data_IF_177055714298
#
_entry.id   IF_177055714298
#
_cell.length_a   1.000
_cell.length_b   1.000
_cell.length_c   1.000
_cell.angle_alpha   90.00
_cell.angle_beta   90.00
_cell.angle_gamma   90.00
#
_symmetry.space_group_name_H-M   'P 1'
#
loop_
_entity.id
_entity.type
_entity.pdbx_description
1 polymer ?
#
# COMPACT_ATOMS: atom_id res chain seq x y z
N UNK A 1 13.65 -49.95 43.66
CA UNK A 1 13.66 -48.30 42.96
C UNK A 1 13.98 -48.16 42.23
N UNK A 2 12.91 -48.39 40.79
CA UNK A 2 12.39 -47.38 40.31
C UNK A 2 13.50 -46.65 39.06
N UNK A 3 12.81 -46.52 37.82
CA UNK A 3 12.25 -47.01 37.22
C UNK A 3 12.65 -46.87 35.43
N UNK A 4 12.56 -47.79 34.69
CA UNK A 4 12.09 -47.86 33.74
C UNK A 4 12.35 -47.73 32.07
N UNK A 5 12.73 -48.26 31.22
CA UNK A 5 13.17 -47.56 29.80
C UNK A 5 12.22 -47.55 29.10
N UNK A 6 12.37 -46.40 27.82
CA UNK A 6 11.50 -46.45 26.80
C UNK A 6 11.52 -47.69 25.75
N UNK A 7 10.32 -47.83 25.16
CA UNK A 7 10.57 -49.22 24.06
C UNK A 7 9.44 -48.22 22.65
N UNK A 8 10.04 -48.39 21.65
CA UNK A 8 9.35 -48.47 20.31
C UNK A 8 8.05 -48.81 20.20
N UNK A 9 6.85 -48.72 19.80
CA UNK A 9 5.57 -48.96 19.29
C UNK A 9 5.47 -48.29 17.98
N UNK A 10 5.03 -48.87 17.04
CA UNK A 10 4.15 -48.30 15.36
C UNK A 10 3.05 -48.58 15.54
N UNK A 11 2.40 -47.25 14.55
CA UNK A 11 1.22 -46.98 13.59
C UNK A 11 0.03 -47.07 15.23
N UNK A 12 -1.33 -46.17 14.43
CA UNK A 12 -2.45 -45.95 14.08
C UNK A 12 -2.78 -44.99 13.50
N UNK A 13 -3.39 -45.43 12.29
CA UNK A 13 -4.33 -44.25 11.59
C UNK A 13 -5.89 -44.24 11.88
N UNK A 14 -6.65 -42.98 12.24
CA UNK A 14 -7.87 -43.46 12.96
C UNK A 14 -8.60 -42.57 12.28
N UNK A 15 -9.40 -43.06 11.12
CA UNK A 15 -10.36 -42.19 10.69
C UNK A 15 -11.60 -41.92 11.99
N UNK A 16 -11.96 -40.71 11.94
CA UNK A 16 -12.83 -40.11 12.85
C UNK A 16 -14.39 -39.61 11.50
N UNK A 17 -15.27 -40.05 12.17
CA UNK A 17 -16.45 -40.16 11.82
C UNK A 17 -17.20 -38.88 12.62
N UNK A 18 -17.31 -38.10 11.33
CA UNK A 18 -18.48 -36.79 12.04
C UNK A 18 -19.91 -37.52 12.22
N UNK A 19 -20.24 -37.41 13.33
CA UNK A 19 -21.97 -37.42 13.53
C UNK A 19 -22.18 -35.94 13.79
N UNK A 20 -23.47 -35.57 13.06
CA UNK A 20 -24.07 -34.27 12.89
C UNK A 20 -24.89 -34.41 14.46
N UNK A 21 -24.12 -33.28 15.04
CA UNK A 21 -25.37 -32.50 16.08
C UNK A 21 -25.80 -31.29 15.40
N UNK A 22 -26.57 -30.81 14.72
CA UNK A 22 -27.05 -29.21 14.14
C UNK A 22 -28.32 -28.89 15.30
N UNK A 23 -28.01 -28.10 15.96
CA UNK A 23 -29.50 -27.15 16.55
C UNK A 23 -28.53 -25.84 17.08
N UNK A 24 -28.75 -24.61 16.55
CA UNK A 24 -29.12 -23.62 16.82
C UNK A 24 -28.86 -22.10 16.83
N UNK A 25 -27.78 -22.33 15.30
CA UNK A 25 -27.63 -21.19 14.75
C UNK A 25 -28.30 -20.13 13.98
N UNK A 26 -28.25 -19.20 14.51
CA UNK A 26 -29.16 -17.66 13.46
C UNK A 26 -28.56 -18.13 11.54
N UNK A 27 -29.51 -19.16 10.80
CA UNK A 27 -29.63 -19.14 10.04
C UNK A 27 -29.22 -17.53 8.85
N UNK A 28 -29.47 -16.59 9.54
CA UNK A 28 -29.81 -15.21 8.80
C UNK A 28 -28.78 -14.12 7.77
N UNK A 29 -27.33 -14.62 8.32
CA UNK A 29 -26.46 -13.80 7.66
C UNK A 29 -25.51 -14.47 7.20
N UNK A 30 -25.65 -15.12 6.62
CA UNK A 30 -24.70 -16.22 5.37
C UNK A 30 -25.51 -16.68 4.21
N UNK A 31 -27.20 -16.19 4.21
CA UNK A 31 -27.95 -16.41 3.31
C UNK A 31 -28.26 -14.86 2.25
N UNK A 32 -27.63 -14.23 2.92
CA UNK A 32 -27.88 -12.62 1.94
C UNK A 32 -27.16 -12.61 1.13
N UNK A 33 -25.84 -13.14 1.69
CA UNK A 33 -24.30 -12.94 0.30
C UNK A 33 -24.64 -13.89 -0.33
N UNK A 34 -25.75 -14.50 -0.43
CA UNK A 34 -25.74 -15.75 -1.22
C UNK A 34 -26.71 -15.51 -2.73
N UNK A 35 -27.69 -14.22 -2.55
CA UNK A 35 -28.47 -13.88 -3.66
C UNK A 35 -27.23 -13.03 -4.39
N UNK A 36 -26.43 -12.19 -4.14
CA UNK A 36 -25.30 -11.56 -5.05
C UNK A 36 -23.74 -12.82 -5.31
N UNK A 37 -24.44 -14.09 -4.78
CA UNK A 37 -22.83 -14.86 -5.45
C UNK A 37 -23.60 -15.36 -6.70
N UNK A 38 -23.62 -14.68 -7.98
CA UNK A 38 -23.50 -14.79 -9.01
C UNK A 38 -21.48 -16.01 -9.00
N UNK A 39 -21.35 -17.25 -9.99
CA UNK A 39 -20.15 -18.06 -9.52
C UNK A 39 -19.37 -17.18 -10.52
N UNK A 40 -18.97 -15.91 -10.55
CA UNK A 40 -18.14 -15.18 -11.50
C UNK A 40 -17.88 -13.49 -10.95
N UNK A 41 -17.73 -13.84 -9.54
CA UNK A 41 -17.45 -12.49 -8.54
C UNK A 41 -16.47 -12.94 -7.44
N UNK A 42 -15.28 -12.05 -7.64
CA UNK A 42 -14.65 -12.52 -6.69
C UNK A 42 -13.98 -11.53 -5.51
N UNK A 43 -13.08 -11.35 -4.67
CA UNK A 43 -12.60 -10.39 -3.72
C UNK A 43 -11.78 -9.73 -4.63
N UNK A 44 -10.83 -8.10 -5.13
CA UNK A 44 -10.12 -7.41 -5.35
C UNK A 44 -9.93 -6.69 -4.20
N UNK A 45 -8.65 -6.48 -4.46
CA UNK A 45 -7.82 -5.38 -3.01
C UNK A 45 -8.18 -3.84 -4.08
N UNK A 46 -9.39 -2.79 -3.77
CA UNK A 46 -9.44 -1.79 -4.87
C UNK A 46 -8.71 -0.50 -4.62
N UNK A 47 -7.98 -0.66 -3.31
CA UNK A 47 -7.28 0.35 -2.19
C UNK A 47 -6.35 -0.41 -1.32
N UNK A 48 -5.04 0.27 -1.39
CA UNK A 48 -4.33 -0.28 -0.85
C UNK A 48 -3.11 1.02 -0.22
N UNK A 49 -2.46 0.78 1.28
CA UNK A 49 -1.35 1.58 1.64
C UNK A 49 -0.44 0.78 1.90
N UNK A 50 0.75 1.07 2.00
CA UNK A 50 2.21 -0.37 2.72
C UNK A 50 1.75 0.05 4.40
N UNK A 51 1.59 -0.96 5.35
CA UNK A 51 1.52 -0.43 6.90
C UNK A 51 3.11 -0.46 7.29
N UNK A 52 3.15 0.91 7.75
CA UNK A 52 4.53 1.13 8.38
C UNK A 52 4.58 1.58 10.21
N UNK A 53 5.86 1.11 10.52
CA UNK A 53 5.42 1.52 11.97
C UNK A 53 5.83 3.24 12.05
N UNK A 54 4.47 4.13 12.62
CA UNK A 54 4.98 5.37 12.54
C UNK A 54 6.09 6.04 13.35
N UNK A 55 6.95 6.38 12.82
CA UNK A 55 8.18 6.87 13.32
C UNK A 55 7.57 8.30 14.49
N UNK A 56 8.30 8.17 15.59
CA UNK A 56 7.93 9.51 16.68
C UNK A 56 7.60 10.69 16.20
N UNK A 57 8.52 11.21 14.84
CA UNK A 57 8.20 12.75 14.46
C UNK A 57 6.66 12.69 13.36
N UNK A 58 6.38 11.39 13.11
CA UNK A 58 4.85 11.36 12.14
C UNK A 58 3.95 10.89 13.03
N UNK A 59 4.24 10.44 14.48
CA UNK A 59 3.08 10.77 15.00
C UNK A 59 2.10 11.80 15.23
N UNK A 60 0.72 11.60 15.46
CA UNK A 60 0.04 12.84 15.39
C UNK A 60 0.43 13.94 16.63
N UNK A 61 0.29 15.19 16.28
CA UNK A 61 0.83 15.91 17.30
C UNK A 61 -0.01 16.06 18.79
N UNK A 62 0.44 16.50 19.38
CA UNK A 62 -0.39 16.66 20.81
C UNK A 62 -1.58 17.65 20.75
N UNK A 63 -2.90 16.83 21.12
CA UNK A 63 -2.92 16.41 22.20
C UNK A 63 -3.45 15.39 21.76
N UNK A 64 -3.45 14.81 20.96
CA UNK A 64 -3.56 12.74 20.08
C UNK A 64 -2.95 11.80 20.12
N UNK A 65 -1.35 13.21 20.74
CA UNK A 65 -0.11 12.00 21.17
C UNK A 65 -0.21 12.03 22.71
N UNK A 66 -0.67 11.68 23.52
CA UNK A 66 -0.22 11.63 25.20
C UNK A 66 0.76 10.64 25.22
N UNK A 67 1.39 10.71 26.91
CA UNK A 67 2.33 10.49 27.07
C UNK A 67 2.60 8.39 27.52
N UNK A 68 1.06 8.35 27.20
CA UNK A 68 1.03 6.61 28.04
C UNK A 68 0.21 6.29 25.84
N UNK A 69 -0.82 7.16 25.72
CA UNK A 69 -1.87 6.55 25.12
C UNK A 69 -1.60 7.64 23.17
N UNK A 70 -1.32 7.12 22.49
CA UNK A 70 -2.38 7.53 20.92
C UNK A 70 -3.49 7.68 20.55
N UNK A 71 -3.97 8.61 20.13
CA UNK A 71 -5.55 9.02 19.88
C UNK A 71 -6.45 8.38 20.88
N UNK A 72 -6.38 8.63 21.87
CA UNK A 72 -7.26 8.50 23.11
C UNK A 72 -8.20 9.33 23.16
N UNK A 73 -9.78 8.53 23.25
CA UNK A 73 -10.77 9.15 23.18
C UNK A 73 -11.40 9.99 21.43
N UNK A 74 -10.84 9.30 20.54
CA UNK A 74 -10.15 10.45 19.31
C UNK A 74 -11.31 9.58 18.05
N UNK A 75 -11.19 10.31 17.26
CA UNK A 75 -12.05 9.96 16.00
C UNK A 75 -10.85 10.44 14.77
N UNK A 76 -10.74 9.40 14.00
CA UNK A 76 -9.70 9.51 13.06
C UNK A 76 -10.43 9.35 11.92
N UNK A 77 -10.76 10.57 10.48
CA UNK A 77 -11.34 10.44 9.29
C UNK A 77 -10.61 10.86 8.04
N UNK A 78 -10.64 9.59 7.49
CA UNK A 78 -9.42 9.68 6.50
C UNK A 78 -10.02 9.52 5.31
N UNK A 79 -9.52 9.62 4.25
CA UNK A 79 -9.96 9.74 2.44
C UNK A 79 -9.42 8.95 1.57
N UNK A 80 -9.72 7.97 1.12
CA UNK A 80 -8.98 6.94 0.14
C UNK A 80 -9.19 7.20 -1.09
N UNK A 81 -8.79 7.30 -2.24
CA UNK A 81 -9.10 7.24 -3.61
C UNK A 81 -8.95 5.71 -3.89
N UNK A 82 -10.51 4.88 -4.33
CA UNK A 82 -10.72 3.91 -4.58
C UNK A 82 -10.23 3.59 -5.96
N UNK A 83 -9.74 2.47 -6.46
CA UNK A 83 -9.24 2.43 -8.19
C UNK A 83 -10.17 2.12 -8.97
N UNK A 84 -10.99 0.77 -8.95
CA UNK A 84 -12.02 0.51 -9.86
C UNK A 84 -13.45 0.82 -8.80
N UNK A 85 -14.73 0.40 -9.37
CA UNK A 85 -15.57 0.41 -8.98
C UNK A 85 -16.21 -1.03 -8.51
N UNK A 86 -17.20 -1.00 -7.02
CA UNK A 86 -17.83 -2.58 -6.44
C UNK A 86 -19.21 -2.05 -6.20
N UNK A 87 -19.75 -2.26 -5.67
CA UNK A 87 -20.82 -2.41 -5.16
C UNK A 87 -21.20 -2.72 -3.90
N UNK A 88 -19.95 -3.97 -3.64
CA UNK A 88 -19.99 -4.93 -1.92
C UNK A 88 -18.53 -4.38 -2.02
N UNK A 89 -18.58 -3.75 -0.35
CA UNK A 89 -16.98 -3.84 0.04
C UNK A 89 -16.71 -4.26 0.94
N UNK A 90 -15.44 -4.56 1.67
CA UNK A 90 -15.15 -4.75 2.68
C UNK A 90 -13.74 -4.13 3.03
N UNK A 91 -13.40 -3.65 4.78
CA UNK A 91 -11.88 -3.20 4.48
C UNK A 91 -11.07 -3.85 5.59
N UNK A 92 -10.01 -3.97 5.16
CA UNK A 92 -8.60 -4.03 6.09
C UNK A 92 -8.34 -3.02 6.75
N UNK A 93 -8.13 -3.39 8.49
CA UNK A 93 -7.29 -3.20 9.66
C UNK A 93 -6.60 -3.40 10.11
N UNK A 94 -5.08 -2.87 10.29
CA UNK A 94 -4.37 -3.39 10.74
C UNK A 94 -3.62 -3.02 11.89
N UNK A 95 -3.10 -4.02 12.54
CA UNK A 95 -2.24 -3.44 14.03
C UNK A 95 -0.50 -4.28 14.05
N UNK A 96 -0.05 -4.32 12.45
CA UNK A 96 1.09 -4.94 12.34
C UNK A 96 2.32 -4.36 12.95
N UNK A 97 2.43 -4.12 13.74
CA UNK A 97 3.46 -2.71 14.29
C UNK A 97 3.06 -2.18 15.46
N UNK A 98 1.56 -2.43 15.58
CA UNK A 98 1.43 -2.71 17.47
C UNK A 98 2.00 -3.69 18.22
N UNK A 99 2.38 -3.69 19.58
CA UNK A 99 2.57 -4.32 20.25
C UNK A 99 1.87 -4.55 22.09
N UNK A 100 0.58 -4.02 21.52
CA UNK A 100 -0.52 -4.25 22.02
C UNK A 100 -1.63 -4.31 21.45
N UNK A 101 -2.51 -4.76 21.85
CA UNK A 101 -4.06 -5.19 21.30
C UNK A 101 -4.66 -3.22 20.93
N UNK A 102 -5.20 -3.78 19.39
CA UNK A 102 -5.81 -2.31 19.42
C UNK A 102 -7.04 -2.22 19.00
N UNK A 103 -7.78 -2.01 19.99
CA UNK A 103 -9.24 -1.62 20.57
C UNK A 103 -9.97 -0.69 19.52
N UNK A 104 -10.49 -1.18 18.49
CA UNK A 104 -11.54 0.03 17.45
C UNK A 104 -13.26 0.08 18.29
N UNK A 105 -13.60 0.98 18.60
CA UNK A 105 -15.09 1.26 18.89
C UNK A 105 -16.07 1.25 18.26
N UNK A 106 -15.97 2.04 16.97
CA UNK A 106 -16.31 1.72 15.89
C UNK A 106 -15.90 3.01 14.55
N UNK A 107 -16.52 2.24 13.51
CA UNK A 107 -16.22 2.65 12.17
C UNK A 107 -17.04 2.71 11.61
N UNK A 108 -17.00 3.65 10.42
CA UNK A 108 -18.40 4.45 9.49
C UNK A 108 -17.07 4.55 8.45
N UNK A 109 -18.10 3.75 7.00
CA UNK A 109 -17.86 4.60 6.06
C UNK A 109 -19.08 5.31 4.72
N UNK A 110 -18.66 6.05 4.06
CA UNK A 110 -19.33 7.49 3.63
C UNK A 110 -18.64 8.19 2.28
N UNK A 111 -19.58 8.62 1.84
CA UNK A 111 -18.60 9.71 0.55
C UNK A 111 -18.59 11.17 1.52
N UNK A 112 -17.32 11.25 0.61
CA UNK A 112 -16.48 12.98 1.44
C UNK A 112 -17.77 14.28 0.74
N UNK A 113 -17.55 15.23 1.34
CA UNK A 113 -18.83 15.86 0.71
C UNK A 113 -18.04 16.81 -0.34
N UNK A 114 -18.76 16.68 -1.40
CA UNK A 114 -18.38 17.07 -2.44
C UNK A 114 -17.38 16.11 -3.75
N UNK A 115 -17.04 14.94 -3.45
CA UNK A 115 -16.23 13.93 -3.79
C UNK A 115 -14.64 14.09 -3.68
N UNK A 116 -14.40 15.27 -2.32
CA UNK A 116 -13.01 15.79 -2.48
C UNK A 116 -12.31 15.08 -1.13
N UNK A 117 -10.55 14.41 -1.85
CA UNK A 117 -9.82 14.03 -0.66
C UNK A 117 -9.53 15.24 -0.01
N UNK A 118 -9.29 14.38 1.22
CA UNK A 118 -8.90 15.86 2.28
C UNK A 118 -10.07 16.25 2.93
N UNK A 119 -11.26 15.91 2.29
CA UNK A 119 -12.35 16.81 3.53
C UNK A 119 -12.76 16.16 4.83
N UNK A 120 -13.00 17.08 5.53
CA UNK A 120 -13.45 16.60 7.04
C UNK A 120 -14.96 16.57 6.99
N UNK A 121 -15.84 17.15 6.13
CA UNK A 121 -17.18 17.08 5.90
C UNK A 121 -17.79 15.43 5.24
N UNK A 122 -18.08 14.90 5.34
CA UNK A 122 -19.17 13.52 4.55
C UNK A 122 -20.53 13.95 3.79
N UNK A 123 -20.97 13.31 3.19
CA UNK A 123 -22.36 13.12 2.64
C UNK A 123 -23.02 12.07 3.53
N UNK A 124 -24.32 12.87 4.59
CA UNK A 124 -24.53 11.84 5.87
C UNK A 124 -25.42 11.02 4.89
N UNK A 125 -26.37 10.82 4.15
CA UNK A 125 -26.69 10.12 3.53
C UNK A 125 -26.41 9.40 3.07
N UNK A 126 -25.25 8.64 2.74
CA UNK A 126 -24.06 7.86 2.09
C UNK A 126 -23.58 7.29 3.71
N UNK A 127 -23.90 7.34 4.67
CA UNK A 127 -23.03 6.79 6.01
C UNK A 127 -23.83 5.45 6.26
N UNK A 128 -22.55 4.75 6.16
CA UNK A 128 -22.66 3.14 6.80
C UNK A 128 -21.92 3.11 7.84
N UNK A 129 -22.20 2.13 8.91
CA UNK A 129 -21.58 1.55 9.98
C UNK A 129 -20.60 0.22 9.09
N UNK A 130 -19.66 -0.13 9.52
CA UNK A 130 -18.55 -1.08 9.45
C UNK A 130 -18.60 -1.83 10.17
N UNK A 131 -19.02 -3.21 10.25
CA UNK A 131 -19.25 -3.92 11.36
C UNK A 131 -18.14 -5.35 11.27
N UNK A 132 -18.16 -5.86 12.72
CA UNK A 132 -16.48 -6.99 12.56
C UNK A 132 -17.87 -8.64 13.07
N UNK A 133 -18.21 -9.19 12.58
CA UNK A 133 -19.16 -10.51 13.46
C UNK A 133 -20.26 -9.78 13.79
N UNK A 134 -20.45 -8.72 12.74
CA UNK A 134 -22.18 -7.95 13.10
C UNK A 134 -21.51 -6.73 14.42
N UNK A 135 -20.65 -6.77 14.70
CA UNK A 135 -20.61 -5.67 15.84
C UNK A 135 -19.87 -4.53 15.32
N UNK A 136 -20.03 -3.15 16.28
CA UNK A 136 -19.19 -1.89 15.45
C UNK A 136 -18.17 -1.80 15.72
N UNK A 137 -17.09 -2.95 16.62
CA UNK A 137 -16.09 -2.15 17.14
C UNK A 137 -15.33 -3.73 16.97
N UNK A 138 -14.26 -3.69 17.18
CA UNK A 138 -13.25 -5.19 17.66
C UNK A 138 -12.11 -4.99 18.33
N UNK A 139 -11.63 -6.22 18.89
CA UNK A 139 -10.23 -5.94 19.51
C UNK A 139 -9.28 -6.70 18.33
N UNK A 140 -8.09 -5.88 18.00
CA UNK A 140 -7.23 -6.62 17.22
C UNK A 140 -5.69 -6.82 17.66
N UNK A 141 -5.50 -7.71 17.64
CA UNK A 141 -4.02 -8.71 18.17
C UNK A 141 -3.37 -7.78 18.36
N UNK A 142 -1.88 -7.84 18.81
CA UNK A 142 -0.65 -7.37 18.52
C UNK A 142 -0.11 -8.26 17.43
N UNK A 143 0.31 -7.39 16.31
CA UNK A 143 0.95 -7.66 15.22
C UNK A 143 -0.35 -8.57 13.80
N UNK A 144 -1.48 -7.97 14.38
CA UNK A 144 -2.95 -8.07 13.65
C UNK A 144 -3.55 -7.68 12.54
N UNK A 145 -3.95 -8.20 11.80
CA UNK A 145 -5.44 -7.70 10.90
C UNK A 145 -6.39 -8.14 10.55
N UNK A 146 -7.67 -7.40 10.63
CA UNK A 146 -8.73 -7.84 10.80
C UNK A 146 -9.41 -7.28 9.71
N UNK A 147 -10.41 -7.89 9.01
CA UNK A 147 -11.09 -7.67 7.72
C UNK A 147 -12.78 -7.48 8.54
N UNK A 148 -13.15 -6.60 8.00
CA UNK A 148 -14.62 -6.33 8.12
C UNK A 148 -15.55 -7.20 7.89
N UNK A 149 -17.28 -6.80 7.90
CA UNK A 149 -17.38 -7.61 7.37
C UNK A 149 -18.11 -7.74 5.95
N UNK A 150 -18.73 -8.14 4.61
CA UNK A 150 -19.28 -7.24 3.42
C UNK A 150 -20.25 -6.15 4.41
N UNK A 151 -20.02 -4.75 2.92
CA UNK A 151 -20.97 -3.78 3.54
C UNK A 151 -21.52 -3.49 1.77
N UNK A 152 -22.82 -3.69 1.46
CA UNK A 152 -23.14 -2.95 0.21
C UNK A 152 -22.87 -1.44 0.61
N UNK A 153 -22.37 -0.80 -0.22
CA UNK A 153 -21.69 0.46 -0.87
C UNK A 153 -21.15 0.52 -2.09
N UNK A 154 -21.87 1.46 -2.82
CA UNK A 154 -21.67 1.56 -4.38
C UNK A 154 -20.57 2.58 -3.97
N UNK A 155 -19.20 1.73 -4.96
CA UNK A 155 -18.01 2.64 -5.23
C UNK A 155 -18.80 3.07 -6.32
N UNK A 156 -17.74 3.76 -6.88
CA UNK A 156 -17.62 4.61 -8.70
C UNK A 156 -16.00 4.45 -8.73
N UNK A 157 -15.61 4.26 -9.96
CA UNK A 157 -14.42 4.21 -10.40
C UNK A 157 -13.06 5.05 -9.95
N UNK A 158 -12.65 5.83 -9.38
CA UNK A 158 -11.33 6.89 -9.04
C UNK A 158 -12.74 7.56 -8.11
N UNK A 159 -13.36 7.17 -7.62
CA UNK A 159 -14.01 8.07 -6.50
C UNK A 159 -13.34 8.04 -4.98
N UNK A 160 -13.71 9.01 -4.34
CA UNK A 160 -12.86 8.84 -2.82
C UNK A 160 -14.13 8.55 -1.87
N UNK A 161 -13.62 7.74 -0.88
CA UNK A 161 -14.23 7.39 0.07
C UNK A 161 -13.89 7.73 1.71
N UNK A 162 -14.23 7.81 2.52
CA UNK A 162 -13.98 8.77 3.94
C UNK A 162 -14.13 7.57 4.85
N UNK A 163 -13.24 7.06 5.56
CA UNK A 163 -13.33 6.25 6.72
C UNK A 163 -13.23 6.66 7.82
N UNK A 164 -14.35 6.50 8.91
CA UNK A 164 -13.85 7.17 10.10
C UNK A 164 -13.48 6.26 10.87
N UNK A 165 -12.78 6.18 11.99
CA UNK A 165 -12.39 5.07 13.09
C UNK A 165 -12.60 5.80 14.67
N UNK A 166 -13.30 5.81 15.25
CA UNK A 166 -13.16 5.85 16.81
C UNK A 166 -12.53 4.87 17.68
N UNK A 167 -11.40 5.36 18.76
CA UNK A 167 -11.12 5.13 19.58
C UNK A 167 -11.33 5.21 20.95
N UNK A 168 -12.13 4.67 21.48
CA UNK A 168 -12.80 5.54 22.86
C UNK A 168 -10.84 5.35 23.63
N UNK A 169 -10.47 3.87 23.83
CA UNK A 169 -9.53 4.24 24.77
C UNK A 169 -7.83 4.71 24.33
N UNK A 170 -8.25 4.71 22.92
CA UNK A 170 -7.27 4.85 22.40
C UNK A 170 -5.79 3.66 22.11
N UNK A 171 -4.60 3.60 21.40
CA UNK A 171 -3.89 2.51 21.55
C UNK A 171 -2.96 3.04 22.57
N UNK A 172 -2.48 1.92 23.37
CA UNK A 172 -1.31 2.07 24.28
C UNK A 172 0.15 1.91 23.45
N UNK A 173 1.34 2.35 24.42
CA UNK A 173 2.54 2.89 23.60
C UNK A 173 2.54 4.22 22.57
N UNK A 174 3.39 3.86 21.79
CA UNK A 174 3.85 4.75 20.77
C UNK A 174 3.85 4.28 19.02
N UNK A 175 3.62 2.51 19.20
CA UNK A 175 3.41 1.55 18.20
C UNK A 175 2.63 1.57 17.42
N UNK A 176 2.38 2.79 16.70
CA UNK A 176 1.49 2.97 16.08
C UNK A 176 1.72 2.51 14.60
N UNK A 177 0.88 2.10 13.74
CA UNK A 177 0.68 0.90 12.23
C UNK A 177 -0.22 2.82 11.63
N UNK A 178 0.64 2.86 10.50
CA UNK A 178 0.28 4.20 10.17
C UNK A 178 0.82 3.79 8.36
N UNK A 179 0.70 5.13 7.57
CA UNK A 179 1.28 5.20 6.30
C UNK A 179 1.51 6.81 6.56
N UNK A 180 2.19 7.57 6.78
CA UNK A 180 2.80 8.97 6.97
C UNK A 180 3.14 9.99 5.38
N UNK A 181 2.89 8.19 4.19
CA UNK A 181 2.99 9.03 2.83
C UNK A 181 1.56 9.71 2.15
N UNK A 182 0.95 9.39 2.71
CA UNK A 182 -0.71 9.48 2.47
C UNK A 182 -0.86 10.70 1.12
N UNK A 183 0.18 11.66 1.51
CA UNK A 183 -0.71 13.34 0.63
C UNK A 183 -1.83 13.28 0.43
N UNK A 184 -3.08 12.94 1.74
CA UNK A 184 -4.27 12.95 1.67
C UNK A 184 -4.10 13.60 3.05
N UNK A 185 -5.06 14.64 3.59
CA UNK A 185 -5.39 15.34 4.96
C UNK A 185 -6.38 14.64 5.40
N UNK A 186 -5.73 13.74 6.76
CA UNK A 186 -6.93 13.21 7.43
C UNK A 186 -6.87 13.96 8.85
N UNK A 187 -8.15 13.83 9.09
CA UNK A 187 -8.67 14.49 10.41
C UNK A 187 -9.04 14.29 11.87
N UNK A 188 -8.40 14.82 12.65
CA UNK A 188 -8.72 14.48 13.95
C UNK A 188 -9.34 15.42 15.21
N UNK A 189 -10.86 14.41 16.11
CA UNK A 189 -11.26 14.71 16.56
C UNK A 189 -11.37 14.09 18.05
N UNK A 190 -11.55 14.92 19.07
CA UNK A 190 -12.25 14.39 20.37
C UNK A 190 -13.53 13.62 20.47
N UNK A 191 -13.80 12.37 21.01
CA UNK A 191 -14.92 12.19 21.13
C UNK A 191 -15.85 11.30 20.12
N UNK A 192 -16.50 10.56 20.18
CA UNK A 192 -17.21 9.79 18.87
C UNK A 192 -17.85 10.57 17.84
N UNK A 193 -17.06 10.76 16.72
CA UNK A 193 -17.31 11.45 15.68
C UNK A 193 -17.65 11.03 14.23
N UNK A 194 -17.56 8.94 14.59
CA UNK A 194 -17.63 8.73 13.66
C UNK A 194 -19.03 9.31 12.59
N UNK A 195 -20.07 9.94 12.89
CA UNK A 195 -21.48 10.18 12.39
C UNK A 195 -21.69 11.76 12.00
N UNK A 196 -20.68 12.44 12.11
CA UNK A 196 -20.49 13.82 12.29
C UNK A 196 -20.46 14.08 10.96
N UNK A 197 -21.30 15.05 10.36
CA UNK A 197 -21.30 15.32 8.77
C UNK A 197 -20.10 16.85 8.35
N UNK A 198 -19.44 17.06 9.73
CA UNK A 198 -18.35 17.45 9.40
C UNK A 198 -17.75 17.90 10.90
N UNK A 199 -16.38 17.18 11.05
CA UNK A 199 -15.85 17.20 11.95
C UNK A 199 -15.00 18.87 11.89
N UNK A 200 -15.92 19.48 12.87
CA UNK A 200 -15.33 20.82 14.04
C UNK A 200 -15.02 21.25 15.30
N UNK A 201 -14.50 21.92 15.04
CA UNK A 201 -13.93 22.62 16.76
C UNK A 201 -12.74 22.76 17.14
N UNK A 202 -12.93 23.36 18.12
CA UNK A 202 -11.33 24.35 18.87
C UNK A 202 -10.36 22.67 19.07
N UNK A 203 -10.38 21.75 19.34
CA UNK A 203 -9.54 20.17 19.42
C UNK A 203 -9.28 19.84 17.75
N UNK A 204 -9.94 19.97 16.61
CA UNK A 204 -9.79 19.67 15.31
C UNK A 204 -8.09 19.55 15.16
N UNK A 205 -7.49 19.00 14.36
CA UNK A 205 -6.26 18.67 13.93
C UNK A 205 -6.46 18.12 12.61
N UNK A 206 -5.30 18.38 11.94
CA UNK A 206 -5.17 17.15 10.30
C UNK A 206 -3.62 17.00 10.40
N UNK A 207 -3.40 15.74 9.75
CA UNK A 207 -2.25 15.32 9.32
C UNK A 207 -2.71 14.94 7.70
N UNK A 208 -1.53 14.73 7.18
CA UNK A 208 -1.01 14.05 6.34
C UNK A 208 -1.06 12.43 6.23
N UNK A 209 -1.79 11.99 6.81
CA UNK A 209 -1.24 10.27 7.16
C UNK A 209 -2.47 9.18 7.09
N UNK A 210 -2.53 8.41 6.80
CA UNK A 210 -3.27 7.37 6.97
C UNK A 210 -2.71 6.44 8.33
N UNK A 211 -3.68 5.96 9.56
CA UNK A 211 -3.55 5.31 10.26
C UNK A 211 -4.49 3.77 10.11
N UNK A 212 -4.10 2.77 10.61
CA UNK A 212 -4.57 2.10 10.22
C UNK A 212 -5.19 1.09 9.29
N UNK A 213 -5.78 1.46 8.43
CA UNK A 213 -5.53 1.06 6.99
C UNK A 213 -4.98 0.87 6.50
N UNK A 214 -5.03 -0.62 5.76
CA UNK A 214 -4.09 -1.05 4.80
C UNK A 214 -4.76 -1.37 3.73
N UNK A 215 -6.10 -1.66 3.42
CA UNK A 215 -7.07 -1.94 1.91
C UNK A 215 -8.34 -1.56 1.98
N UNK A 216 -8.72 -1.29 1.29
CA UNK A 216 -10.23 -2.06 0.84
C UNK A 216 -10.40 -3.04 -0.05
N UNK A 217 -11.61 -3.68 -0.19
CA UNK A 217 -11.57 -4.94 -0.98
C UNK A 217 -13.00 -4.69 -1.77
N UNK A 218 -13.06 -4.68 -3.25
CA UNK A 218 -14.51 -4.61 -3.51
C UNK A 218 -14.74 -6.59 -4.66
N UNK A 219 -15.87 -6.11 -3.72
CA UNK A 219 -16.87 -8.05 -4.75
C UNK A 219 -16.70 -7.40 -5.98
N UNK A 220 -16.24 -7.86 -6.97
CA UNK A 220 -16.42 -7.62 -8.52
C UNK A 220 -16.19 -8.65 -9.13
N UNK A 221 -16.57 -8.19 -10.75
CA UNK A 221 -16.49 -9.38 -11.64
C UNK A 221 -15.08 -9.75 -11.68
N UNK A 222 -14.76 -11.46 -12.34
CA UNK A 222 -14.23 -12.49 -12.26
C UNK A 222 -12.98 -11.91 -13.37
N UNK A 223 -13.37 -10.88 -14.60
CA UNK A 223 -12.64 -10.26 -15.28
C UNK A 223 -11.24 -9.18 -14.66
N UNK A 224 -12.07 -8.56 -13.22
CA UNK A 224 -11.26 -7.83 -12.54
C UNK A 224 -10.04 -8.27 -11.86
N UNK A 225 -8.88 -7.02 -11.55
CA UNK A 225 -7.44 -7.95 -10.88
C UNK A 225 -6.99 -6.58 -10.65
N UNK A 226 -5.79 -7.23 -9.55
CA UNK A 226 -4.76 -5.84 -8.93
C UNK A 226 -3.63 -5.96 -9.81
N UNK A 227 -3.43 -5.05 -9.49
CA UNK A 227 -1.74 -4.25 -10.09
C UNK A 227 -1.18 -3.94 -9.07
N UNK A 228 -0.26 -4.64 -8.11
CA UNK A 228 0.82 -4.27 -6.59
C UNK A 228 1.70 -3.50 -7.39
N UNK A 229 2.36 -2.17 -6.62
CA UNK A 229 3.32 -1.35 -6.88
C UNK A 229 3.98 -1.69 -6.12
N UNK A 230 5.02 -2.14 -5.63
CA UNK A 230 6.60 -2.17 -4.84
C UNK A 230 7.15 -0.77 -5.32
N UNK A 231 7.55 0.08 -4.21
CA UNK A 231 8.29 1.23 -4.22
C UNK A 231 8.92 1.94 -3.34
N UNK A 232 9.32 3.45 -3.35
CA UNK A 232 9.58 4.12 -2.54
C UNK A 232 8.87 5.69 -2.27
N UNK A 233 9.52 6.96 -2.08
CA UNK A 233 9.06 8.40 -1.78
C UNK A 233 8.48 8.20 -3.05
N UNK A 234 9.20 7.92 -4.12
CA UNK A 234 8.81 8.58 -5.75
C UNK A 234 7.41 7.87 -6.07
N UNK A 235 7.34 6.37 -5.66
CA UNK A 235 6.36 5.97 -6.25
C UNK A 235 4.91 6.38 -4.82
N UNK A 236 5.33 6.45 -3.84
CA UNK A 236 4.10 6.79 -2.35
C UNK A 236 3.86 8.31 -3.32
N UNK A 237 4.93 8.84 -3.55
CA UNK A 237 4.35 10.49 -4.45
C UNK A 237 4.86 11.82 -4.05
N UNK A 238 6.14 11.29 -3.13
CA UNK A 238 6.25 12.79 -2.97
C UNK A 238 6.86 13.93 -3.67
N UNK A 239 6.16 15.05 -3.67
CA UNK A 239 7.01 16.08 -5.08
C UNK A 239 5.08 16.20 -6.05
N UNK A 240 3.84 15.08 -5.29
CA UNK A 240 2.83 15.42 -6.18
C UNK A 240 1.82 16.57 -4.98
N UNK A 241 0.95 16.88 -5.18
CA UNK A 241 -0.06 18.09 -4.34
C UNK A 241 -0.79 17.68 -3.09
N UNK A 242 -0.79 17.87 -2.29
CA UNK A 242 -1.79 17.49 -1.25
C UNK A 242 -3.15 17.56 -1.90
N UNK A 243 -3.97 16.26 -1.70
CA UNK A 243 -5.54 16.05 -2.05
C UNK A 243 -5.58 15.94 -3.77
N UNK A 244 -4.58 16.06 -4.30
CA UNK A 244 -5.15 16.31 -5.57
C UNK A 244 -4.98 14.95 -6.28
N UNK A 245 -4.27 13.56 -5.77
CA UNK A 245 -4.17 12.54 -6.22
C UNK A 245 -3.29 12.54 -7.44
N UNK A 246 -2.97 12.77 -7.75
CA UNK A 246 -1.23 13.46 -8.78
C UNK A 246 -0.19 12.97 -8.91
N UNK A 247 0.00 11.97 -8.09
CA UNK A 247 1.06 10.85 -8.26
C UNK A 247 1.14 9.68 -9.29
N UNK A 248 2.13 9.66 -9.72
CA UNK A 248 1.94 8.74 -11.11
C UNK A 248 1.35 7.58 -11.16
N UNK A 249 1.06 6.66 -10.02
CA UNK A 249 0.28 5.64 -9.97
C UNK A 249 -1.25 5.96 -9.87
N UNK A 250 -1.57 7.21 -9.52
CA UNK A 250 -3.27 7.90 -9.93
C UNK A 250 -3.36 7.90 -11.20
N UNK A 251 -2.37 9.14 -11.59
CA UNK A 251 -2.57 8.98 -13.10
C UNK A 251 -2.49 8.06 -13.79
N UNK A 252 -1.48 6.90 -13.97
CA UNK A 252 -1.71 5.88 -14.43
C UNK A 252 -3.37 4.77 -14.42
N UNK A 253 -3.81 4.80 -13.23
CA UNK A 253 -4.81 4.31 -12.83
C UNK A 253 -5.98 5.29 -14.01
N UNK A 254 -6.00 6.65 -14.35
CA UNK A 254 -6.89 7.25 -14.68
C UNK A 254 -6.82 7.15 -16.13
N UNK A 255 -5.74 6.97 -16.51
CA UNK A 255 -5.05 6.47 -17.93
C UNK A 255 -5.94 5.35 -18.29
N UNK A 256 -5.98 4.37 -17.15
CA UNK A 256 -6.46 2.52 -17.26
C UNK A 256 -8.00 2.83 -17.03
N UNK A 257 -8.52 3.41 -16.39
CA UNK A 257 -9.89 3.60 -16.77
C UNK A 257 -10.63 4.22 -18.04
N UNK A 258 -9.83 5.15 -18.78
CA UNK A 258 -10.02 5.44 -20.00
C UNK A 258 -10.38 4.30 -21.09
N UNK A 259 -9.42 3.61 -20.82
CA UNK A 259 -8.93 2.50 -21.46
C UNK A 259 -9.74 1.17 -21.34
N UNK A 260 -10.87 0.40 -22.26
CA UNK A 260 -11.74 -0.94 -21.81
C UNK A 260 -10.50 -2.21 -21.58
N UNK A 261 -9.71 -1.99 -21.85
CA UNK A 261 -9.20 -3.39 -21.66
C UNK A 261 -7.83 -3.15 -20.21
N UNK A 262 -7.92 -1.94 -19.63
CA UNK A 262 -8.11 -2.08 -18.46
C UNK A 262 -8.35 -1.46 -17.39
N UNK A 263 -9.62 -1.21 -17.57
CA UNK A 263 -10.64 -0.40 -16.30
C UNK A 263 -10.91 -1.16 -15.62
N UNK A 264 -10.90 -2.83 -15.83
CA UNK A 264 -11.21 -3.53 -14.89
C UNK A 264 -9.90 -3.77 -13.90
N UNK A 265 -9.03 -3.49 -14.04
CA UNK A 265 -7.54 -3.73 -13.28
C UNK A 265 -7.72 -2.27 -12.42
N UNK A 266 -7.07 -2.81 -10.73
CA UNK A 266 -7.11 -1.92 -9.97
C UNK A 266 -6.03 -1.65 -9.63
N UNK A 267 -5.13 -0.90 -9.67
CA UNK A 267 -3.93 0.04 -9.32
C UNK A 267 -3.80 -0.08 -7.53
N UNK A 268 -2.98 -0.77 -6.92
CA UNK A 268 -2.50 -1.15 -5.73
C UNK A 268 -1.19 -0.41 -5.13
N UNK A 269 -0.90 0.72 -4.62
CA UNK A 269 0.25 1.39 -4.18
C UNK A 269 0.72 0.66 -3.00
N UNK A 270 1.94 0.21 -2.97
CA UNK A 270 2.35 -0.19 -2.17
C UNK A 270 3.66 0.08 -1.53
N UNK A 271 3.95 1.19 -2.38
CA UNK A 271 5.09 1.88 -2.17
C UNK A 271 5.32 2.69 -0.18
N UNK A 272 6.44 2.95 -0.17
CA UNK A 272 6.88 3.83 1.12
C UNK A 272 7.71 4.62 1.28
N UNK A 273 7.95 6.08 1.43
CA UNK A 273 9.05 7.07 1.88
C UNK A 273 9.73 6.08 2.34
N UNK A 274 10.98 6.64 1.57
CA UNK A 274 12.59 6.27 2.26
C UNK A 274 12.51 4.67 2.02
N UNK A 275 11.69 3.80 1.87
CA UNK A 275 11.64 2.16 1.33
C UNK A 275 12.91 1.86 0.53
N UNK A 276 13.65 0.72 1.45
CA UNK A 276 14.44 -0.05 0.68
C UNK A 276 14.71 -1.43 0.28
N UNK A 277 14.56 -1.98 -0.55
CA UNK A 277 14.71 -3.12 -0.69
C UNK A 277 15.59 -4.50 -0.04
N UNK A 278 16.82 -4.02 0.69
CA UNK A 278 17.55 -4.96 1.20
C UNK A 278 17.43 -4.44 2.86
N UNK A 279 17.04 -3.04 3.40
CA UNK A 279 17.14 -3.19 5.00
C UNK A 279 16.09 -1.87 5.11
N UNK A 280 15.63 -1.99 6.46
CA UNK A 280 14.31 -1.25 6.77
C UNK A 280 14.76 0.29 6.78
N UNK A 281 13.65 0.81 6.00
CA UNK A 281 14.01 2.15 6.02
C UNK A 281 12.91 3.20 7.09
N UNK A 282 12.08 3.63 6.66
CA UNK A 282 10.87 3.98 6.99
C UNK A 282 10.14 3.21 7.94
N UNK A 283 10.44 2.10 6.51
CA UNK A 283 9.62 0.72 7.05
C UNK A 283 10.10 -0.26 6.06
N UNK A 284 9.02 -1.60 6.32
CA UNK A 284 10.61 -3.06 6.58
C UNK A 284 10.84 -3.02 5.15
N UNK A 285 11.88 -3.20 4.82
CA UNK A 285 12.37 -3.76 3.48
C UNK A 285 11.46 -4.78 2.82
N UNK A 286 11.88 -4.52 1.66
CA UNK A 286 10.98 -5.10 0.45
C UNK A 286 10.95 -6.97 0.61
N UNK A 287 12.19 -7.62 0.28
CA UNK A 287 12.39 -8.90 1.11
C UNK A 287 11.45 -9.46 1.75
N UNK A 288 11.33 -9.12 2.50
CA UNK A 288 10.42 -9.22 3.88
C UNK A 288 8.51 -9.14 4.19
N UNK A 289 8.36 -8.09 2.88
CA UNK A 289 7.10 -7.41 2.94
C UNK A 289 6.58 -7.98 1.42
N UNK A 290 7.76 -8.28 0.55
CA UNK A 290 6.79 -9.55 -0.74
C UNK A 290 5.34 -9.75 -0.44
N UNK A 291 5.70 -10.71 -0.01
CA UNK A 291 4.49 -11.64 0.12
C UNK A 291 3.33 -11.22 1.04
N UNK A 292 3.82 -10.14 1.91
CA UNK A 292 2.37 -8.99 2.45
C UNK A 292 1.88 -8.50 1.34
N UNK A 293 2.71 -7.66 0.97
CA UNK A 293 2.36 -6.73 -0.19
C UNK A 293 1.70 -6.77 -1.14
N UNK A 294 2.20 -8.14 -1.64
CA UNK A 294 1.33 -7.88 -3.45
C UNK A 294 1.05 -9.78 -2.85
N UNK A 295 1.88 -10.68 -2.46
CA UNK A 295 1.33 -12.29 -2.82
C UNK A 295 -0.39 -12.45 -1.88
N UNK A 296 -0.55 -11.59 -0.75
CA UNK A 296 -1.64 -12.26 0.02
C UNK A 296 -2.40 -10.46 -0.33
N UNK A 297 -2.37 -9.58 -1.54
CA UNK A 297 -3.19 -8.64 -2.06
C UNK A 297 -4.48 -9.78 -2.69
N UNK A 298 -5.54 -9.59 -2.21
CA UNK A 298 -6.66 -9.88 -3.40
C UNK A 298 -6.76 -9.66 -4.80
N UNK A 299 -7.39 -10.73 -5.40
CA UNK A 299 -7.09 -10.78 -6.61
C UNK A 299 -5.91 -10.10 -7.58
N UNK A 300 -4.59 -10.44 -6.96
CA UNK A 300 -3.94 -9.85 -7.90
C UNK A 300 -3.34 -10.81 -9.05
N UNK A 301 -3.06 -9.83 -9.98
CA UNK A 301 -2.97 -10.61 -11.24
C UNK A 301 -1.62 -10.05 -11.78
N UNK A 302 -1.01 -8.63 -11.24
CA UNK A 302 0.42 -7.86 -11.79
C UNK A 302 1.19 -7.94 -10.74
N UNK A 303 2.29 -7.44 -10.98
CA UNK A 303 3.46 -6.91 -10.24
C UNK A 303 4.45 -5.76 -10.66
N UNK A 304 4.80 -4.42 -10.08
CA UNK A 304 5.61 -3.81 -10.52
C UNK A 304 6.57 -3.38 -9.24
N UNK A 305 8.40 -3.51 -8.99
CA UNK A 305 8.92 -3.03 -8.29
C UNK A 305 9.29 -1.60 -9.01
N UNK A 306 9.91 -0.70 -8.29
CA UNK A 306 10.23 0.69 -8.75
C UNK A 306 11.05 1.20 -7.56
N UNK A 307 12.14 0.95 -6.96
CA UNK A 307 12.83 1.10 -5.80
C UNK A 307 14.47 1.00 -6.01
N UNK A 308 15.44 0.71 -5.17
CA UNK A 308 16.64 1.00 -5.07
C UNK A 308 17.66 2.19 -5.04
N UNK A 309 16.48 3.43 -4.99
CA UNK A 309 17.52 4.59 -4.94
C UNK A 309 17.90 5.09 -3.52
N UNK A 310 17.31 4.60 -2.55
CA UNK A 310 17.31 4.64 -0.98
C UNK A 310 18.39 3.30 -0.39
N UNK A 311 18.51 2.56 -1.31
CA UNK A 311 19.26 1.28 -0.96
C UNK A 311 20.81 2.50 -1.45
N UNK A 312 21.22 2.76 -2.62
CA UNK A 312 21.96 3.37 -3.01
C UNK A 312 22.54 4.65 -2.28
N UNK A 313 21.89 5.46 -2.31
CA UNK A 313 21.30 6.98 -1.43
C UNK A 313 21.97 6.68 0.28
N UNK A 314 21.79 5.55 1.03
CA UNK A 314 22.75 5.79 2.02
C UNK A 314 23.29 5.06 2.11
N UNK A 315 24.17 4.23 1.42
CA UNK A 315 25.18 3.42 1.17
C UNK A 315 26.39 4.11 1.43
N UNK A 316 27.46 4.10 1.87
CA UNK A 316 28.64 5.17 1.62
C UNK A 316 28.88 5.48 0.34
N UNK A 317 29.28 6.66 -0.28
CA UNK A 317 29.77 6.90 -1.53
C UNK A 317 30.87 6.57 -2.03
N UNK A 318 31.71 5.72 -1.47
CA UNK A 318 33.08 4.89 -2.07
C UNK A 318 32.78 3.56 -2.72
N UNK A 319 34.07 3.50 -3.38
CA UNK A 319 33.45 2.34 -4.12
C UNK A 319 33.16 1.10 -4.00
N UNK A 320 33.65 0.69 -2.57
CA UNK A 320 33.85 -0.97 -2.27
C UNK A 320 32.52 -0.81 -1.56
N UNK A 321 31.78 -0.04 -0.72
CA UNK A 321 30.28 -0.02 -0.67
C UNK A 321 29.40 0.28 -1.65
N UNK A 322 29.62 0.87 -2.74
CA UNK A 322 28.70 0.62 -3.62
C UNK A 322 28.56 -0.46 -4.37
N UNK A 323 29.75 -0.93 -4.97
CA UNK A 323 29.60 -2.04 -5.39
C UNK A 323 29.33 -3.43 -5.09
N UNK A 324 29.50 -3.73 -3.30
CA UNK A 324 28.79 -4.29 -3.00
C UNK A 324 27.20 -4.02 -2.90
N UNK A 325 26.71 -3.16 -2.23
CA UNK A 325 25.39 -2.58 -2.38
C UNK A 325 24.56 -3.09 -3.59
N UNK A 326 25.55 -2.42 -4.55
CA UNK A 326 24.87 -3.27 -6.41
C UNK A 326 24.52 -4.71 -6.78
N UNK A 327 25.53 -5.17 -6.10
CA UNK A 327 25.84 -6.59 -6.42
C UNK A 327 24.35 -7.35 -5.22
N UNK A 328 24.38 -6.49 -4.23
CA UNK A 328 23.08 -7.51 -3.31
C UNK A 328 21.99 -6.97 -3.82
N UNK A 329 21.67 -5.79 -4.74
CA UNK A 329 20.76 -5.41 -4.80
C UNK A 329 20.00 -6.23 -6.16
N UNK A 330 21.01 -6.54 -7.37
CA UNK A 330 20.86 -7.59 -8.59
C UNK A 330 20.38 -8.98 -7.85
N UNK A 331 21.01 -9.33 -6.43
CA UNK A 331 20.57 -10.75 -6.24
C UNK A 331 19.05 -10.39 -5.51
N UNK A 332 18.99 -9.58 -4.70
CA UNK A 332 17.65 -9.05 -4.09
C UNK A 332 16.05 -9.25 -5.18
N UNK A 333 16.66 -8.54 -5.82
CA UNK A 333 15.68 -8.41 -7.47
C UNK A 333 15.40 -9.75 -8.13
N UNK A 334 16.72 -10.39 -8.24
CA UNK A 334 16.18 -12.04 -8.70
C UNK A 334 15.59 -12.68 -7.80
N UNK A 335 15.37 -12.63 -6.16
CA UNK A 335 15.01 -13.57 -5.13
C UNK A 335 13.42 -13.30 -5.49
N UNK A 336 13.26 -11.36 -5.01
CA UNK A 336 12.19 -11.01 -5.88
C UNK A 336 11.22 -11.80 -6.51
N UNK A 337 11.49 -11.51 -7.86
CA UNK A 337 11.05 -11.70 -9.25
C UNK A 337 10.81 -13.35 -9.51
N UNK A 338 11.81 -13.96 -8.70
CA UNK A 338 11.59 -15.72 -8.32
C UNK A 338 10.69 -15.96 -7.55
N UNK A 339 10.35 -15.17 -6.65
CA UNK A 339 8.85 -15.77 -5.50
C UNK A 339 7.28 -15.26 -6.05
N UNK A 340 7.96 -13.66 -7.02
CA UNK A 340 6.47 -13.46 -7.48
C UNK A 340 6.23 -14.36 -8.43
N UNK A 341 7.02 -15.11 -9.76
CA UNK A 341 6.75 -15.96 -10.71
C UNK A 341 6.04 -17.08 -10.05
N UNK A 342 6.51 -17.78 -8.63
CA UNK A 342 5.87 -18.87 -8.05
C UNK A 342 4.41 -18.85 -8.12
N UNK A 343 3.95 -17.79 -8.34
CA UNK A 343 2.34 -17.37 -8.45
C UNK A 343 1.83 -16.93 -9.50
N UNK A 344 2.65 -17.14 -10.70
CA UNK A 344 2.58 -17.07 -12.13
C UNK A 344 2.21 -15.44 -12.26
N UNK A 345 2.64 -14.50 -11.60
CA UNK A 345 2.54 -13.35 -11.61
C UNK A 345 3.40 -12.30 -12.26
N UNK A 346 3.10 -12.13 -13.58
CA UNK A 346 4.34 -10.85 -14.31
C UNK A 346 4.66 -9.85 -13.30
N UNK A 347 5.69 -9.86 -13.40
CA UNK A 347 6.79 -8.66 -12.34
C UNK A 347 7.48 -7.53 -13.19
N UNK A 348 6.87 -6.23 -13.30
CA UNK A 348 7.66 -5.38 -14.12
C UNK A 348 8.53 -4.72 -13.04
N UNK A 349 9.36 -3.82 -14.04
CA UNK A 349 10.54 -3.41 -13.38
C UNK A 349 10.82 -1.32 -13.35
N UNK A 350 10.75 -0.84 -13.21
CA UNK A 350 11.34 0.43 -13.76
C UNK A 350 12.59 0.43 -13.54
N UNK A 351 13.13 1.24 -14.43
CA UNK A 351 14.65 1.93 -14.30
C UNK A 351 14.70 2.87 -12.88
N UNK A 352 16.17 2.91 -11.81
CA UNK A 352 15.69 3.98 -11.02
C UNK A 352 15.98 5.41 -11.39
N UNK A 353 15.02 6.33 -11.54
CA UNK A 353 15.50 7.58 -11.73
C UNK A 353 16.16 8.12 -11.10
N UNK A 354 17.06 9.57 -12.26
CA UNK A 354 18.32 10.51 -11.87
C UNK A 354 18.23 10.90 -10.20
N UNK A 355 19.12 11.08 -9.74
CA UNK A 355 19.25 11.78 -8.18
C UNK A 355 20.37 12.87 -8.25
N UNK A 356 21.36 13.08 -9.22
CA UNK A 356 22.11 14.26 -9.42
C UNK A 356 22.03 15.70 -9.06
N UNK A 357 22.63 16.23 -8.15
CA UNK A 357 22.27 17.96 -8.12
C UNK A 357 23.35 18.76 -9.41
N UNK A 358 22.53 19.80 -9.41
CA UNK A 358 23.25 20.88 -10.61
C UNK A 358 24.59 21.19 -9.94
N UNK A 359 25.31 21.19 -10.56
CA UNK A 359 26.63 22.01 -9.92
C UNK A 359 26.34 23.61 -9.30
N UNK A 360 25.06 24.30 -9.83
CA UNK A 360 25.25 25.49 -9.11
C UNK A 360 24.01 25.84 -8.35
N UNK A 361 23.82 24.52 -7.95
CA UNK A 361 22.47 24.64 -6.88
C UNK A 361 22.60 24.62 -5.64
N UNK A 362 21.90 25.77 -5.16
CA UNK A 362 21.72 25.94 -2.98
C UNK A 362 21.41 24.82 -2.25
N UNK A 363 20.56 23.89 -2.78
CA UNK A 363 20.15 23.25 -3.04
C UNK A 363 21.02 21.62 -3.01
N UNK A 364 21.11 21.25 -1.97
CA UNK A 364 22.11 19.62 -2.76
C UNK A 364 21.53 18.41 -1.92
N UNK A 365 21.35 17.59 -3.14
CA UNK A 365 20.64 16.01 -2.51
C UNK A 365 22.23 15.52 -2.02
N UNK A 366 21.75 14.67 -0.63
CA UNK A 366 22.49 13.93 -0.18
C UNK A 366 22.72 12.76 -0.80
N UNK A 367 21.79 12.20 -1.64
CA UNK A 367 22.35 11.03 -2.68
C UNK A 367 23.24 11.54 -3.90
N UNK A 368 23.09 12.43 -4.24
CA UNK A 368 23.82 13.22 -5.27
C UNK A 368 25.42 12.62 -5.10
N UNK A 369 26.24 12.18 -5.56
CA UNK A 369 27.29 11.53 -6.16
C UNK A 369 28.31 10.69 -7.23
N UNK A 370 28.90 11.10 -8.09
CA UNK A 370 29.54 10.74 -8.91
C UNK A 370 29.83 9.04 -8.76
N UNK A 371 30.11 8.61 -7.75
CA UNK A 371 30.08 6.99 -7.20
C UNK A 371 28.94 6.56 -7.32
N UNK A 372 28.02 7.40 -6.63
CA UNK A 372 26.79 6.65 -6.49
C UNK A 372 25.79 6.27 -8.40
N UNK A 373 26.01 7.29 -9.00
CA UNK A 373 25.27 7.34 -10.43
C UNK A 373 26.14 6.40 -10.96
N UNK A 374 27.30 5.83 -10.76
CA UNK A 374 28.20 4.84 -11.42
C UNK A 374 27.17 3.22 -10.94
N UNK A 375 26.73 3.07 -9.79
CA UNK A 375 26.03 2.20 -9.22
C UNK A 375 24.79 2.31 -9.77
N UNK A 376 24.22 3.18 -10.04
CA UNK A 376 22.71 3.43 -10.40
C UNK A 376 22.92 3.14 -11.93
N UNK A 377 23.79 4.01 -12.51
CA UNK A 377 23.75 3.35 -14.05
C UNK A 377 23.99 1.50 -14.57
N UNK A 378 25.00 1.41 -13.36
CA UNK A 378 25.23 -0.51 -13.76
C UNK A 378 23.62 -1.16 -13.43
N UNK A 379 22.95 -0.72 -12.50
CA UNK A 379 21.94 -1.11 -11.90
C UNK A 379 21.10 -0.88 -13.17
N UNK A 380 20.88 0.23 -13.65
CA UNK A 380 19.79 0.26 -14.80
C UNK A 380 20.20 -0.58 -16.45
N UNK A 381 21.50 -0.45 -16.29
CA UNK A 381 21.79 -1.49 -17.51
C UNK A 381 21.32 -2.84 -17.27
N UNK A 382 21.84 -3.38 -15.70
CA UNK A 382 21.25 -4.49 -16.01
C UNK A 382 19.94 -4.61 -15.64
N UNK A 383 18.93 -4.11 -14.96
CA UNK A 383 17.45 -3.61 -15.40
C UNK A 383 16.84 -3.90 -16.93
N UNK A 384 17.76 -3.50 -17.40
CA UNK A 384 17.40 -3.25 -18.95
C UNK A 384 17.32 -4.68 -19.53
N UNK A 385 18.51 -5.41 -19.34
CA UNK A 385 19.04 -6.47 -20.19
C UNK A 385 18.67 -7.80 -19.87
N UNK A 386 18.96 -7.99 -18.32
CA UNK A 386 18.74 -9.21 -17.45
C UNK A 386 18.17 -10.42 -17.89
N UNK A 387 16.47 -9.78 -18.33
CA UNK A 387 15.60 -10.33 -18.61
C UNK A 387 14.82 -10.95 -17.44
N UNK A 388 15.18 -10.55 -16.10
CA UNK A 388 14.80 -10.80 -14.62
C UNK A 388 12.82 -10.97 -14.20
N UNK A 389 12.81 -9.55 -15.10
CA UNK A 389 11.11 -9.02 -15.22
C UNK A 389 10.65 -9.21 -16.61
N UNK A 390 9.61 -9.10 -16.38
CA UNK A 390 9.09 -9.77 -17.78
C UNK A 390 8.41 -8.70 -18.46
N UNK A 391 8.39 -7.10 -18.09
CA UNK A 391 8.98 -6.09 -18.86
C UNK A 391 9.72 -5.35 -18.05
N UNK A 392 9.89 -4.21 -19.26
CA UNK A 392 10.84 -2.74 -17.94
C UNK A 392 10.03 -1.50 -18.79
N UNK A 393 9.82 -0.65 -18.18
CA UNK A 393 9.36 1.01 -18.49
C UNK A 393 10.80 1.63 -17.80
N UNK A 394 11.46 2.78 -18.83
CA UNK A 394 12.60 3.33 -18.80
C UNK A 394 12.24 4.57 -17.81
N UNK A 395 11.80 4.43 -16.55
CA UNK A 395 11.78 5.69 -16.07
C UNK A 395 12.77 6.77 -15.77
N UNK A 396 14.06 6.16 -16.32
CA UNK A 396 15.26 7.37 -15.97
C UNK A 396 15.20 7.98 -17.65
N UNK A 397 14.62 6.87 -18.61
CA UNK A 397 14.88 8.33 -19.32
C UNK A 397 13.84 8.49 -20.15
N UNK A 398 12.69 8.58 -19.05
CA UNK A 398 11.60 9.63 -19.54
C UNK A 398 11.66 10.80 -18.50
N UNK A 399 12.57 10.52 -17.64
CA UNK A 399 12.68 12.04 -16.52
C UNK A 399 13.67 12.62 -16.50
N UNK A 400 14.57 12.14 -16.95
CA UNK A 400 16.66 12.34 -17.25
C UNK A 400 16.32 13.77 -17.91
N UNK A 401 17.49 15.01 -17.28
CA UNK A 401 17.83 15.84 -18.65
C UNK A 401 18.58 15.10 -19.55
N UNK A 402 18.13 15.27 -21.05
CA UNK A 402 18.61 15.25 -21.83
C UNK A 402 20.12 15.91 -21.97
N UNK A 403 20.85 16.75 -21.84
CA UNK A 403 22.32 17.53 -21.38
C UNK A 403 22.64 16.37 -20.28
N UNK A 404 22.41 15.96 -19.29
CA UNK A 404 22.67 15.77 -17.88
C UNK A 404 21.91 14.61 -17.50
N UNK A 405 22.35 13.42 -17.89
CA UNK A 405 21.45 11.86 -17.54
C UNK A 405 21.52 11.45 -15.94
N UNK A 406 22.48 12.41 -15.16
CA UNK A 406 22.48 11.94 -13.99
C UNK A 406 21.88 12.82 -13.21
N UNK A 407 20.46 13.98 -13.58
CA UNK A 407 19.92 14.42 -13.30
C UNK A 407 18.52 14.61 -13.54
N UNK A 408 17.59 14.88 -12.92
CA UNK A 408 15.81 15.29 -13.39
C UNK A 408 16.11 16.21 -14.12
N UNK A 409 15.26 16.56 -15.33
CA UNK A 409 14.58 17.70 -16.50
C UNK A 409 14.20 18.55 -15.25
N UNK A 410 15.24 19.91 -15.36
CA UNK A 410 14.47 20.83 -14.59
C UNK A 410 13.06 20.98 -14.72
N UNK A 411 12.33 20.90 -15.42
CA UNK A 411 10.46 20.91 -15.69
C UNK A 411 9.94 19.39 -14.91
N UNK A 412 10.58 18.36 -14.72
CA UNK A 412 9.75 17.51 -14.00
C UNK A 412 10.93 17.61 -12.32
N UNK A 413 11.65 18.44 -12.32
CA UNK A 413 12.38 18.63 -10.78
C UNK A 413 11.57 18.47 -9.88
N UNK A 414 10.95 18.52 -8.36
CA UNK A 414 10.26 19.31 -7.86
C UNK A 414 11.86 20.20 -6.59
N UNK A 415 12.41 20.15 -6.96
CA UNK A 415 13.78 21.27 -6.28
C UNK A 415 14.42 20.25 -5.98
N UNK A 416 14.45 19.08 -5.17
CA UNK A 416 15.24 18.80 -4.22
C UNK A 416 16.14 17.83 -4.90
N UNK A 417 16.06 17.50 -6.56
CA UNK A 417 16.97 16.88 -7.44
C UNK A 417 16.73 15.31 -6.98
N UNK A 418 15.46 14.94 -6.42
CA UNK A 418 15.49 13.36 -5.98
C UNK A 418 14.02 13.32 -6.58
N UNK A 419 12.90 13.78 -6.30
CA UNK A 419 11.57 13.41 -6.63
C UNK A 419 11.03 14.05 -7.93
N UNK A 420 10.26 13.62 -8.52
CA UNK A 420 9.73 14.54 -9.75
C UNK A 420 8.19 15.20 -9.05
N UNK A 421 8.40 16.35 -9.76
CA UNK A 421 7.10 17.27 -9.54
C UNK A 421 5.99 16.35 -10.59
N UNK A 422 4.49 16.79 -10.40
CA UNK A 422 3.50 16.28 -10.83
C UNK A 422 3.72 16.08 -12.03
N UNK A 423 4.44 17.24 -13.37
CA UNK A 423 4.36 17.14 -14.52
C UNK A 423 5.82 16.13 -14.85
N UNK A 424 6.77 15.71 -14.44
CA UNK A 424 7.08 14.76 -13.98
C UNK A 424 6.41 13.42 -13.97
N UNK A 425 5.90 13.19 -13.21
CA UNK A 425 4.45 12.12 -12.68
C UNK A 425 3.44 11.94 -13.94
N UNK A 426 2.95 12.91 -14.55
CA UNK A 426 1.86 13.38 -15.85
C UNK A 426 2.99 12.27 -17.26
N UNK A 427 4.45 12.77 -17.10
CA UNK A 427 5.58 11.92 -17.99
C UNK A 427 5.24 10.76 -18.35
N UNK A 428 5.88 9.93 -17.15
CA UNK A 428 5.23 8.82 -16.33
C UNK A 428 4.62 8.32 -16.58
N UNK A 429 3.15 8.45 -16.55
CA UNK A 429 1.83 7.84 -16.53
C UNK A 429 1.56 7.92 -18.34
N UNK A 430 2.41 8.82 -19.05
CA UNK A 430 1.61 9.03 -19.96
C UNK A 430 2.43 8.34 -20.83
N UNK A 431 3.64 8.19 -20.45
CA UNK A 431 4.81 6.76 -21.17
C UNK A 431 4.11 5.39 -20.89
N UNK A 432 3.43 5.41 -19.57
CA UNK A 432 3.39 3.97 -19.05
C UNK A 432 2.61 2.88 -20.40
N UNK A 433 2.75 1.85 -20.69
CA UNK A 433 3.02 1.28 -22.01
C UNK A 433 1.42 0.12 -21.53
N UNK A 434 0.08 0.47 -21.06
CA UNK A 434 -1.10 -0.34 -20.82
C UNK A 434 -1.32 -1.41 -21.65
N UNK A 435 -0.46 -1.66 -23.02
CA UNK A 435 -0.72 -3.28 -23.62
C UNK A 435 0.13 -4.17 -23.06
N UNK A 436 0.87 -4.08 -21.92
CA UNK A 436 1.74 -4.86 -20.71
C UNK A 436 0.39 -5.94 -20.22
N UNK A 437 -0.97 -5.29 -19.61
CA UNK A 437 -1.96 -6.24 -19.52
C UNK A 437 -2.12 -6.69 -19.85
N UNK A 438 -2.53 -6.70 -21.13
CA UNK A 438 -3.06 -7.90 -22.45
C UNK A 438 -2.09 -8.61 -23.10
N UNK A 439 -0.96 -7.62 -22.79
CA UNK A 439 0.40 -9.15 -23.08
C UNK A 439 0.79 -10.36 -22.11
N UNK A 440 0.01 -10.07 -20.82
CA UNK A 440 0.49 -10.62 -19.95
C UNK A 440 -0.81 -11.04 -19.16
N UNK A 441 -1.56 -10.97 -20.08
CA UNK A 441 -3.17 -11.52 -19.39
C UNK A 441 -3.37 -12.67 -18.82
N UNK A 442 -2.49 -14.01 -19.63
CA UNK A 442 -2.47 -15.11 -19.09
C UNK A 442 -1.55 -15.95 -17.87
N UNK A 443 -0.87 -14.74 -17.65
CA UNK A 443 0.22 -14.93 -16.62
C UNK A 443 1.99 -15.17 -16.99
N UNK A 444 2.36 -15.92 -16.28
CA UNK A 444 3.83 -16.10 -16.92
C UNK A 444 4.14 -17.34 -16.28
N UNK A 445 4.68 -18.29 -17.01
CA UNK A 445 5.19 -19.61 -16.90
C UNK A 445 6.64 -19.57 -16.67
N UNK A 446 7.18 -19.08 -15.52
CA UNK A 446 8.43 -19.56 -15.22
C UNK A 446 9.12 -20.34 -14.16
N UNK A 447 10.19 -21.56 -14.67
CA UNK A 447 10.17 -22.88 -14.05
C UNK A 447 11.53 -22.57 -12.78
N UNK A 448 11.57 -21.11 -12.41
CA UNK A 448 12.54 -20.77 -11.45
C UNK A 448 12.21 -19.82 -10.91
#
# INVERSE_FOLDING_TARGET
MSNLPSLCRTAAVGALILSRVAEGLPHGLFDRANDHASHNSHWVDIWTSMPQLTEPANLPDPPFNGTSTVFFNSTIRQTIHSSIGADLIRIRISNAFGIDDLTITNVTVGLPAGGRAGSSAIEPETLKIVTFDGQPGIIIPDAGLVVSDPLEFRVEPQSMLTVSIYLEQGQQGGHITSHPGSRTTSWMAFGNQVDAANITGPSVQSVEHWYFLSAIEGWVSQESSGFAIIGDSITDGRGSDTNMNNRWPDLVLAKMQSNPSTSSIAVLNQAAGGNRILHDGLGPNVISRVDRDVLAQSGIKYAMIFEGVNDIGVADADPVNQTLIGDRLIGAYEQIAARVHVFEIPIFAATITPFGTPANSSVIQPYSSPVREQTRQRLNAWIRSSGVFDAVIDFDEIVRDPNNPSQLAPWYDSGDHLHPNVAGYQAIADAFPLSLFSRFADGVDRLT
#
